data_IF_409666021080
#
_entry.id   IF_409666021080
#
_cell.length_a   1.000
_cell.length_b   1.000
_cell.length_c   1.000
_cell.angle_alpha   90.00
_cell.angle_beta   90.00
_cell.angle_gamma   90.00
#
_symmetry.space_group_name_H-M   'P 1'
#
loop_
_entity.id
_entity.type
_entity.pdbx_description
1 polymer ?
#
# COMPACT_ATOMS: atom_id res chain seq x y z
N UNK A 1 2.59 -30.72 34.91
CA UNK A 1 2.08 -29.98 34.74
C UNK A 1 2.67 -28.80 34.22
N UNK A 2 2.84 -28.60 33.21
CA UNK A 2 3.70 -27.87 31.87
C UNK A 2 3.07 -26.52 32.04
N UNK A 3 3.68 -25.47 32.43
CA UNK A 3 3.22 -24.52 32.39
C UNK A 3 3.26 -24.15 31.15
N UNK A 4 2.16 -23.75 30.06
CA UNK A 4 2.41 -22.96 29.11
C UNK A 4 2.16 -21.54 29.45
N UNK A 5 3.59 -21.24 29.03
CA UNK A 5 3.86 -20.02 29.09
C UNK A 5 2.98 -18.89 27.85
N UNK A 6 1.92 -18.40 28.20
CA UNK A 6 0.91 -17.79 27.39
C UNK A 6 1.95 -16.56 27.25
N UNK A 7 2.50 -16.54 25.85
CA UNK A 7 3.29 -15.36 25.33
C UNK A 7 2.69 -14.25 25.41
N UNK A 8 3.19 -12.80 25.58
CA UNK A 8 2.59 -11.51 25.89
C UNK A 8 1.68 -11.09 24.70
N UNK A 9 0.09 -10.74 24.77
CA UNK A 9 -1.08 -10.54 23.64
C UNK A 9 -0.40 -9.02 22.90
N UNK A 10 0.37 -8.85 22.06
CA UNK A 10 0.91 -8.01 20.81
C UNK A 10 0.01 -6.99 21.31
N UNK A 11 -0.20 -6.43 21.53
CA UNK A 11 -1.16 -4.82 21.93
C UNK A 11 -1.18 -3.52 21.08
N UNK A 12 -1.52 -2.85 20.97
CA UNK A 12 -1.26 -1.25 20.32
C UNK A 12 -1.20 -0.68 21.65
N UNK A 13 0.22 0.05 22.03
CA UNK A 13 0.35 1.11 23.17
C UNK A 13 0.42 2.46 22.06
N UNK A 14 -0.44 3.39 23.25
CA UNK A 14 0.41 4.91 23.19
C UNK A 14 1.72 5.18 22.37
N UNK A 15 2.09 5.28 21.25
CA UNK A 15 3.35 5.94 21.55
C UNK A 15 3.49 7.74 20.68
N UNK A 16 3.34 8.42 19.63
CA UNK A 16 3.08 9.67 20.16
C UNK A 16 2.23 10.11 18.70
N UNK A 17 1.63 11.31 18.77
CA UNK A 17 0.87 11.98 17.41
C UNK A 17 1.58 12.92 17.14
N UNK A 18 1.05 13.67 16.00
CA UNK A 18 1.50 14.76 15.36
C UNK A 18 0.30 14.92 14.18
N UNK A 19 0.21 16.25 13.30
CA UNK A 19 -0.74 16.88 12.20
C UNK A 19 0.32 17.12 11.28
N UNK A 20 -0.27 16.80 10.19
CA UNK A 20 0.60 17.66 9.03
C UNK A 20 -1.16 18.57 8.54
N UNK A 21 -0.86 19.66 7.54
CA UNK A 21 -1.78 20.80 7.32
C UNK A 21 -2.87 20.63 6.97
N UNK A 22 -2.80 19.37 6.00
CA UNK A 22 -3.92 18.46 5.55
C UNK A 22 -4.22 17.40 5.33
N UNK A 23 -5.28 17.01 4.36
CA UNK A 23 -5.03 15.43 4.32
C UNK A 23 -3.74 14.66 4.00
N UNK A 24 -3.53 13.46 5.22
CA UNK A 24 -2.08 13.15 4.96
C UNK A 24 -2.49 12.09 3.79
N UNK A 25 -2.45 11.81 2.85
CA UNK A 25 -2.58 11.24 1.37
C UNK A 25 -1.85 9.84 1.37
N UNK A 26 -0.28 10.67 1.55
CA UNK A 26 0.29 9.15 1.65
C UNK A 26 1.70 9.33 2.01
N UNK A 27 2.66 8.21 2.42
CA UNK A 27 4.01 8.54 3.05
C UNK A 27 4.59 7.15 3.17
N UNK A 28 5.11 7.05 4.41
CA UNK A 28 5.80 5.63 4.97
C UNK A 28 7.04 5.84 5.71
N UNK A 29 7.61 4.22 6.46
CA UNK A 29 9.16 4.58 7.22
C UNK A 29 9.63 4.25 6.13
N UNK A 30 11.17 4.98 6.40
CA UNK A 30 12.10 4.79 5.84
C UNK A 30 12.65 3.44 6.18
N UNK A 31 13.49 3.07 5.03
CA UNK A 31 14.35 1.26 5.43
C UNK A 31 14.68 0.98 6.83
N UNK A 32 15.19 2.18 7.71
CA UNK A 32 15.52 1.35 9.01
C UNK A 32 14.60 1.62 9.90
N UNK A 33 13.51 2.25 9.72
CA UNK A 33 12.36 2.51 10.67
C UNK A 33 12.79 3.78 11.44
N UNK A 34 13.56 4.29 11.05
CA UNK A 34 14.46 5.82 12.15
C UNK A 34 13.62 6.72 11.45
N UNK A 35 12.92 7.22 10.48
CA UNK A 35 11.88 8.63 9.93
C UNK A 35 10.70 7.72 9.62
N UNK A 36 9.57 8.97 10.01
CA UNK A 36 8.42 8.22 9.46
C UNK A 36 8.36 9.86 8.27
N UNK A 37 7.69 9.10 6.95
CA UNK A 37 7.76 10.15 6.13
C UNK A 37 5.82 10.81 5.59
N UNK A 38 5.59 11.44 5.63
CA UNK A 38 4.21 11.81 5.22
C UNK A 38 3.66 12.97 4.44
N UNK A 39 3.32 12.86 3.71
CA UNK A 39 2.50 13.68 2.70
C UNK A 39 1.21 14.35 2.68
N UNK A 40 0.92 15.43 2.78
CA UNK A 40 -0.42 15.86 2.24
C UNK A 40 -1.05 16.46 1.38
N UNK A 41 -2.24 16.60 0.80
CA UNK A 41 -2.87 16.59 -0.18
C UNK A 41 -2.09 18.11 -0.47
N UNK A 42 -1.85 19.22 0.30
CA UNK A 42 -1.61 20.58 0.02
C UNK A 42 -0.43 20.81 -1.14
N UNK A 43 0.31 19.75 -0.92
CA UNK A 43 1.55 19.69 -1.14
C UNK A 43 2.70 19.68 -0.48
N UNK A 44 2.09 19.29 1.19
CA UNK A 44 3.31 19.29 2.45
C UNK A 44 4.04 18.55 2.36
N UNK A 45 5.07 18.27 2.51
CA UNK A 45 6.42 16.96 3.57
C UNK A 45 6.50 17.27 5.04
N UNK A 46 6.36 16.12 5.27
CA UNK A 46 6.57 16.26 6.75
C UNK A 46 7.45 15.04 6.87
N UNK A 47 8.99 15.21 7.89
CA UNK A 47 9.72 13.97 8.04
C UNK A 47 9.86 13.92 9.49
N UNK A 48 9.08 13.06 10.20
CA UNK A 48 9.49 12.46 11.77
C UNK A 48 10.43 12.23 12.35
N UNK A 49 11.01 12.08 13.24
CA UNK A 49 11.80 11.39 14.23
C UNK A 49 10.83 10.08 14.55
N UNK A 50 11.13 8.84 14.43
CA UNK A 50 10.04 7.70 14.60
C UNK A 50 10.08 7.34 15.78
N UNK A 51 11.08 7.83 17.01
CA UNK A 51 10.84 7.28 18.45
C UNK A 51 9.75 8.44 18.90
N UNK A 52 10.12 9.61 18.75
CA UNK A 52 9.63 11.14 19.51
C UNK A 52 8.70 11.85 19.06
N UNK A 53 8.72 11.61 17.34
CA UNK A 53 7.46 12.00 16.69
C UNK A 53 7.47 13.65 16.60
N UNK A 54 9.21 14.37 16.72
CA UNK A 54 9.32 15.23 16.51
C UNK A 54 9.46 15.58 14.62
N UNK A 55 9.18 16.94 14.05
CA UNK A 55 9.51 17.10 12.96
C UNK A 55 10.72 17.18 12.93
N UNK A 56 11.51 16.46 12.07
CA UNK A 56 13.30 16.46 11.60
C UNK A 56 13.33 17.88 10.77
N UNK A 57 12.44 17.83 10.33
CA UNK A 57 11.81 18.82 9.09
C UNK A 57 10.45 18.55 8.25
N UNK A 58 10.36 19.98 7.48
CA UNK A 58 9.10 19.67 6.62
C UNK A 58 9.42 20.79 5.72
N UNK A 59 8.69 20.81 4.17
CA UNK A 59 8.86 21.57 3.35
C UNK A 59 7.40 21.36 2.81
N UNK A 60 6.63 22.80 2.49
CA UNK A 60 4.88 23.03 1.85
C UNK A 60 5.22 23.27 0.08
N UNK A 61 4.19 23.09 0.20
CA UNK A 61 3.97 23.62 -1.33
C UNK A 61 5.01 23.05 -2.21
N UNK A 62 5.75 21.73 -2.44
CA UNK A 62 6.53 21.18 -3.23
C UNK A 62 5.84 20.83 -4.64
N UNK A 63 4.38 20.95 -5.06
CA UNK A 63 4.02 20.48 -6.15
C UNK A 63 2.62 21.64 -6.14
N UNK A 64 2.85 21.93 -7.45
CA UNK A 64 1.69 22.86 -7.55
C UNK A 64 -0.16 22.08 -8.09
N UNK A 65 -0.57 22.15 -7.13
CA UNK A 65 -1.85 21.67 -7.09
C UNK A 65 -2.13 20.55 -6.01
N UNK A 66 -0.55 20.40 -5.79
CA UNK A 66 -0.57 19.08 -4.30
C UNK A 66 -0.52 17.72 -4.95
N UNK A 67 0.02 16.74 -3.72
CA UNK A 67 0.91 15.47 -3.77
C UNK A 67 -0.27 14.69 -4.20
N UNK A 68 0.05 13.55 -5.61
CA UNK A 68 -1.48 12.32 -5.43
C UNK A 68 -0.48 11.98 -5.11
N UNK A 69 0.82 11.31 -5.34
CA UNK A 69 1.62 10.48 -4.68
C UNK A 69 2.85 9.99 -4.24
N UNK A 70 3.42 9.26 -2.94
CA UNK A 70 4.65 9.27 -2.52
C UNK A 70 5.26 7.90 -2.85
N UNK A 71 6.25 7.85 -2.79
CA UNK A 71 6.90 6.32 -2.87
C UNK A 71 8.39 6.24 -1.87
N UNK A 72 8.44 5.50 -1.05
CA UNK A 72 9.61 5.25 0.30
C UNK A 72 10.64 4.21 -0.60
N UNK A 73 12.06 4.84 -1.04
CA UNK A 73 12.66 4.26 -0.96
C UNK A 73 13.24 2.90 -0.24
N UNK A 74 12.97 1.85 -1.07
CA UNK A 74 13.42 0.38 0.07
C UNK A 74 14.50 0.30 0.87
N UNK A 75 15.52 0.54 0.34
CA UNK A 75 17.05 0.09 0.87
C UNK A 75 18.03 1.59 1.06
N UNK A 76 17.49 3.65 0.79
CA UNK A 76 18.07 4.16 1.33
C UNK A 76 17.12 5.19 2.00
N UNK A 77 17.51 6.16 2.25
CA UNK A 77 16.72 7.70 2.79
C UNK A 77 16.24 8.59 1.48
N UNK A 78 16.18 7.55 0.87
CA UNK A 78 15.44 8.68 -0.70
C UNK A 78 14.11 8.05 -0.65
N UNK A 79 12.95 9.46 -1.33
CA UNK A 79 11.09 9.04 -1.20
C UNK A 79 11.12 9.67 -2.96
N UNK A 80 10.32 9.31 -3.45
CA UNK A 80 9.95 10.24 -4.56
C UNK A 80 8.49 10.54 -4.25
N UNK A 81 7.87 11.87 -4.58
CA UNK A 81 6.61 12.63 -4.85
C UNK A 81 6.48 12.50 -6.05
N UNK A 82 5.31 12.21 -6.60
CA UNK A 82 3.79 12.83 -7.31
C UNK A 82 2.81 13.84 -7.30
N UNK A 83 2.74 14.46 -8.21
CA UNK A 83 2.15 15.66 -8.32
C UNK A 83 0.63 15.82 -9.25
N UNK A 84 -0.12 17.12 -8.90
CA UNK A 84 -1.03 17.29 -10.04
C UNK A 84 -0.50 17.94 -11.08
N UNK A 85 1.04 18.88 -11.13
CA UNK A 85 1.81 19.36 -11.53
C UNK A 85 2.33 18.56 -12.46
N UNK A 86 2.83 16.96 -12.95
CA UNK A 86 3.16 16.38 -13.53
C UNK A 86 4.30 16.31 -13.50
N UNK A 87 4.87 16.24 -12.40
CA UNK A 87 6.76 16.52 -12.00
C UNK A 87 6.51 15.47 -10.97
N UNK A 88 7.63 14.61 -10.73
CA UNK A 88 8.14 14.09 -9.91
C UNK A 88 9.50 14.42 -9.18
N UNK A 89 9.59 14.30 -7.75
CA UNK A 89 10.43 14.24 -7.10
C UNK A 89 11.43 13.75 -6.35
N UNK A 90 12.36 13.59 -6.62
CA UNK A 90 13.21 12.24 -5.80
C UNK A 90 13.81 13.24 -4.80
N UNK A 91 13.71 12.83 -3.44
CA UNK A 91 14.55 13.34 -2.26
C UNK A 91 15.15 12.89 -1.63
N UNK A 92 16.20 13.38 -0.64
CA UNK A 92 17.06 12.73 0.60
C UNK A 92 16.56 13.29 1.82
N UNK A 93 15.80 12.18 2.68
CA UNK A 93 15.64 12.63 3.82
C UNK A 93 16.69 13.00 4.38
N UNK A 94 18.05 12.11 4.79
CA UNK A 94 18.56 12.69 5.62
C UNK A 94 19.68 14.08 5.09
N UNK A 95 19.95 14.37 3.99
CA UNK A 95 20.43 15.41 2.98
C UNK A 95 19.49 16.23 3.39
N UNK A 96 18.15 16.50 3.54
CA UNK A 96 16.71 17.36 3.76
C UNK A 96 16.50 18.16 2.03
N UNK A 97 17.16 17.29 0.93
CA UNK A 97 17.02 17.93 0.01
C UNK A 97 16.49 17.23 -1.10
N UNK A 98 16.01 17.75 -2.33
CA UNK A 98 15.39 17.56 -3.48
C UNK A 98 16.74 16.69 -4.66
N UNK A 99 17.25 16.22 -4.68
CA UNK A 99 17.93 15.49 -5.71
C UNK A 99 17.60 15.09 -7.25
N UNK A 100 16.33 15.22 -7.55
CA UNK A 100 16.08 15.15 -8.88
C UNK A 100 14.50 15.72 -9.00
N UNK A 101 14.74 16.29 -9.69
CA UNK A 101 12.58 16.81 -10.55
C UNK A 101 13.08 16.18 -12.02
N UNK A 102 12.08 15.60 -12.95
CA UNK A 102 11.47 14.66 -13.62
C UNK A 102 10.21 15.96 -14.17
N UNK A 103 10.27 16.60 -15.09
CA UNK A 103 8.64 16.85 -15.61
C UNK A 103 8.59 16.37 -16.33
N UNK A 104 6.95 15.79 -16.63
CA UNK A 104 6.81 14.70 -17.60
C UNK A 104 5.83 15.57 -18.69
N UNK A 105 5.08 17.23 -17.96
CA UNK A 105 4.53 18.24 -19.05
C UNK A 105 3.47 18.40 -17.69
N UNK A 106 1.96 17.90 -18.76
CA UNK A 106 0.85 18.04 -18.75
C UNK A 106 0.45 16.53 -18.01
N UNK A 107 -0.45 16.12 -17.16
CA UNK A 107 -1.51 15.25 -16.75
C UNK A 107 -0.57 15.10 -14.94
N UNK A 108 -1.65 13.93 -14.05
CA UNK A 108 -1.19 13.89 -12.97
C UNK A 108 -0.42 12.57 -12.66
N UNK A 109 0.29 12.93 -11.54
CA UNK A 109 1.23 11.56 -11.08
C UNK A 109 0.60 10.69 -10.07
N UNK A 110 -0.81 9.81 -10.70
CA UNK A 110 -1.47 9.10 -9.65
C UNK A 110 -0.63 7.88 -9.16
N UNK A 111 0.61 7.15 -9.47
CA UNK A 111 0.75 6.17 -8.17
C UNK A 111 2.74 6.02 -8.83
N UNK A 112 3.29 5.81 -7.90
CA UNK A 112 4.38 5.97 -7.87
C UNK A 112 5.25 4.71 -7.49
N UNK A 113 5.92 3.79 -7.54
CA UNK A 113 6.84 2.55 -6.93
C UNK A 113 7.76 2.14 -7.28
N UNK A 114 8.83 2.16 -6.35
CA UNK A 114 10.01 1.72 -6.28
C UNK A 114 10.09 0.08 -6.45
N UNK A 115 11.17 -0.25 -7.16
CA UNK A 115 11.47 -1.85 -7.47
C UNK A 115 12.13 -2.41 -6.24
N UNK A 116 11.54 -3.66 -6.14
CA UNK A 116 12.42 -3.88 -4.18
C UNK A 116 13.63 -3.92 -4.17
N UNK A 117 14.54 -4.16 -5.28
CA UNK A 117 15.96 -3.61 -5.14
C UNK A 117 16.26 -2.05 -5.26
N UNK A 118 15.18 -1.28 -5.02
CA UNK A 118 15.64 0.26 -5.27
C UNK A 118 16.23 0.90 -6.81
N UNK A 119 16.11 0.01 -7.44
CA UNK A 119 17.57 0.21 -8.40
C UNK A 119 16.43 0.94 -9.62
N UNK A 120 15.26 0.78 -9.77
CA UNK A 120 13.90 1.56 -10.65
C UNK A 120 12.48 1.91 -10.29
N UNK A 121 12.44 3.14 -10.95
CA UNK A 121 11.19 4.24 -10.15
C UNK A 121 10.13 3.55 -11.27
N UNK A 122 9.29 3.21 -10.81
CA UNK A 122 7.90 3.15 -11.85
C UNK A 122 7.20 4.23 -11.47
N UNK A 123 6.53 4.92 -12.42
CA UNK A 123 5.15 6.07 -12.55
C UNK A 123 4.58 5.98 -13.36
N UNK A 124 3.29 6.53 -12.68
CA UNK A 124 2.25 6.00 -14.28
C UNK A 124 1.59 8.14 -14.10
N UNK A 125 1.45 8.41 -15.32
CA UNK A 125 0.84 9.72 -15.47
C UNK A 125 0.12 8.85 -16.80
N UNK A 126 -1.10 9.23 -16.26
CA UNK A 126 -2.97 8.81 -17.10
C UNK A 126 -2.66 7.87 -17.74
N UNK A 127 -2.18 7.43 -18.88
CA UNK A 127 -2.54 6.20 -19.69
C UNK A 127 -1.13 5.79 -19.90
N UNK A 128 0.15 6.69 -19.67
CA UNK A 128 1.17 6.60 -19.74
C UNK A 128 1.79 5.85 -18.77
N UNK A 129 3.26 5.30 -19.05
CA UNK A 129 3.73 4.22 -17.51
C UNK A 129 5.42 4.07 -17.79
N UNK A 130 5.90 4.83 -17.26
CA UNK A 130 7.41 5.48 -17.80
C UNK A 130 8.31 4.82 -16.27
N UNK A 131 9.61 4.00 -16.38
CA UNK A 131 10.44 3.55 -15.54
C UNK A 131 11.62 4.52 -15.88
N UNK A 132 12.43 4.87 -14.33
CA UNK A 132 12.92 5.48 -13.70
C UNK A 132 13.99 4.63 -13.41
N UNK A 133 15.96 5.04 -13.80
CA UNK A 133 16.62 4.58 -12.73
C UNK A 133 16.62 5.34 -11.56
N UNK A 134 17.26 5.07 -10.31
CA UNK A 134 17.32 5.79 -8.90
C UNK A 134 17.86 6.97 -9.07
N UNK A 135 19.05 7.70 -10.31
CA UNK A 135 18.95 8.90 -10.17
C UNK A 135 18.26 9.70 -11.36
N UNK A 136 16.73 9.22 -11.71
CA UNK A 136 16.05 9.73 -12.49
C UNK A 136 16.30 10.17 -13.82
N UNK A 137 16.81 8.81 -14.48
CA UNK A 137 16.92 8.82 -16.26
C UNK A 137 16.11 7.69 -16.43
N UNK A 138 15.43 8.53 -17.33
CA UNK A 138 14.36 7.48 -18.26
C UNK A 138 15.06 5.85 -18.67
N UNK A 139 14.34 5.07 -18.42
CA UNK A 139 14.97 3.85 -19.03
C UNK A 139 13.86 3.38 -19.64
N UNK A 140 12.53 3.59 -19.75
CA UNK A 140 11.38 3.42 -20.87
C UNK A 140 10.56 4.12 -20.21
N UNK A 141 9.44 3.98 -21.35
CA UNK A 141 8.01 4.43 -21.35
C UNK A 141 7.41 3.38 -22.51
N UNK A 142 5.96 3.54 -21.56
CA UNK A 142 5.32 2.31 -22.92
C UNK A 142 4.12 3.51 -22.94
N UNK A 143 3.81 2.30 -24.76
CA UNK A 143 2.52 2.85 -24.97
C UNK A 143 1.34 3.21 -24.34
N UNK A 144 0.38 4.07 -24.71
CA UNK A 144 -0.97 4.25 -24.07
C UNK A 144 -1.94 2.84 -23.66
N UNK A 145 -2.01 2.65 -22.47
CA UNK A 145 -2.89 1.91 -21.52
C UNK A 145 -4.40 2.17 -22.33
N UNK A 146 -5.58 0.92 -22.44
CA UNK A 146 -6.68 1.26 -22.60
C UNK A 146 -7.19 2.05 -21.90
N UNK A 147 -6.93 2.25 -20.72
CA UNK A 147 -7.37 3.18 -19.86
C UNK A 147 -6.43 3.99 -19.17
N UNK A 148 -6.71 4.91 -17.61
CA UNK A 148 -5.79 5.67 -16.68
C UNK A 148 -5.20 4.58 -16.26
N UNK A 149 -4.30 4.44 -16.03
CA UNK A 149 -2.99 3.44 -15.13
C UNK A 149 -3.89 3.03 -13.72
N UNK A 150 -4.43 2.22 -13.14
CA UNK A 150 -5.43 2.77 -11.67
C UNK A 150 -4.21 2.11 -10.62
N UNK A 151 -3.32 1.49 -10.73
CA UNK A 151 -2.18 1.09 -10.02
C UNK A 151 -1.10 0.29 -10.69
N UNK A 152 0.19 0.27 -9.78
CA UNK A 152 1.51 -0.23 -9.90
C UNK A 152 2.23 -1.38 -8.91
N UNK A 153 2.94 -1.97 -9.32
CA UNK A 153 2.80 -2.71 -8.36
C UNK A 153 4.37 -3.44 -9.28
N UNK A 154 5.73 -3.91 -8.56
CA UNK A 154 6.80 -4.51 -8.86
C UNK A 154 6.83 -5.96 -8.41
N UNK A 155 6.85 -7.31 -9.32
CA UNK A 155 7.20 -8.39 -9.01
C UNK A 155 8.49 -8.77 -8.31
N UNK A 156 8.70 -9.82 -7.83
CA UNK A 156 9.75 -10.23 -7.22
C UNK A 156 11.16 -10.67 -8.25
N UNK A 157 10.69 -10.61 -9.45
CA UNK A 157 11.01 -10.87 -10.46
C UNK A 157 11.64 -9.34 -11.73
N UNK A 158 11.54 -8.30 -10.83
CA UNK A 158 11.61 -7.15 -11.68
C UNK A 158 10.84 -7.27 -12.60
N UNK A 159 9.59 -7.81 -12.55
CA UNK A 159 8.56 -7.18 -14.06
C UNK A 159 7.48 -5.91 -13.19
N UNK A 160 7.36 -5.23 -13.86
CA UNK A 160 6.29 -4.45 -13.41
C UNK A 160 4.80 -4.29 -13.83
N UNK A 161 4.37 -5.00 -13.00
CA UNK A 161 3.03 -4.93 -13.10
C UNK A 161 2.03 -3.65 -13.52
N UNK A 162 0.67 -3.82 -13.79
CA UNK A 162 0.14 -2.49 -14.03
C UNK A 162 -1.40 -2.69 -14.70
N UNK A 163 -2.32 -2.01 -13.94
CA UNK A 163 -3.73 -2.45 -13.91
C UNK A 163 -4.18 -1.47 -14.72
N UNK A 164 -5.08 -1.63 -15.30
CA UNK A 164 -6.50 -0.07 -15.91
C UNK A 164 -7.29 -0.58 -16.37
N UNK A 165 -8.47 -0.19 -17.24
CA UNK A 165 -9.82 -1.22 -17.60
C UNK A 165 -9.31 -2.14 -19.01
N UNK A 166 -10.00 -3.53 -17.89
CA UNK A 166 -9.78 -4.55 -19.24
C UNK A 166 -8.89 -5.41 -18.94
N UNK A 167 -8.08 -5.11 -18.18
CA UNK A 167 -5.99 -6.23 -17.71
C UNK A 167 -5.63 -5.61 -16.74
N UNK A 168 -4.35 -6.73 -16.66
CA UNK A 168 -3.16 -6.37 -15.93
C UNK A 168 -2.19 -6.66 -16.90
N UNK A 169 -0.99 -5.75 -17.40
CA UNK A 169 -0.14 -6.22 -17.85
C UNK A 169 1.20 -6.09 -16.79
N UNK A 170 2.10 -6.88 -17.10
CA UNK A 170 3.77 -7.41 -16.92
C UNK A 170 4.39 -6.58 -17.91
N UNK A 171 5.68 -6.00 -17.45
CA UNK A 171 6.36 -5.42 -18.10
C UNK A 171 8.04 -5.99 -17.56
N UNK A 172 8.77 -6.52 -18.48
CA UNK A 172 10.10 -6.34 -17.95
C UNK A 172 10.49 -5.24 -17.58
N UNK A 173 11.17 -5.18 -16.46
CA UNK A 173 11.62 -3.70 -15.52
C UNK A 173 12.45 -2.91 -16.73
N UNK A 174 13.47 -4.10 -16.86
CA UNK A 174 14.39 -3.01 -17.98
C UNK A 174 14.28 -2.85 -19.24
N UNK A 175 13.48 -3.65 -19.89
CA UNK A 175 13.56 -3.31 -21.66
C UNK A 175 12.14 -2.55 -22.08
N UNK A 176 11.13 -3.10 -20.86
CA UNK A 176 9.76 -2.20 -21.41
C UNK A 176 8.78 -3.35 -22.17
N UNK A 177 9.35 -4.33 -22.39
CA UNK A 177 8.72 -5.42 -23.19
C UNK A 177 7.39 -5.64 -22.17
N UNK A 178 6.21 -5.99 -23.11
CA UNK A 178 5.15 -6.72 -22.53
C UNK A 178 5.62 -8.53 -22.36
N UNK A 179 5.68 -8.88 -21.08
CA UNK A 179 5.82 -10.67 -20.66
C UNK A 179 4.57 -11.36 -20.81
N UNK A 180 3.61 -10.60 -20.16
CA UNK A 180 2.39 -11.18 -19.77
C UNK A 180 0.74 -10.08 -19.81
N UNK A 181 0.30 -10.34 -20.23
CA UNK A 181 -1.46 -9.72 -20.17
C UNK A 181 -2.35 -10.83 -19.32
N UNK A 182 -3.16 -10.32 -18.55
CA UNK A 182 -4.12 -10.65 -18.08
C UNK A 182 -5.41 -10.18 -18.35
N UNK A 183 -5.95 -10.39 -19.40
CA UNK A 183 -7.72 -10.00 -19.21
C UNK A 183 -8.74 -10.16 -18.31
N UNK A 184 -9.30 -9.10 -18.36
CA UNK A 184 -11.22 -9.11 -17.25
C UNK A 184 -11.65 -8.29 -18.17
N UNK A 185 -12.87 -8.16 -18.08
CA UNK A 185 -13.75 -7.57 -18.64
C UNK A 185 -14.74 -6.67 -17.55
N UNK A 186 -14.00 -5.29 -16.87
CA UNK A 186 -14.03 -4.89 -16.08
C UNK A 186 -12.82 -3.59 -15.77
N UNK A 187 -13.71 -2.87 -14.74
CA UNK A 187 -12.59 -1.69 -14.21
C UNK A 187 -12.00 -2.14 -13.22
N UNK A 188 -10.81 -2.19 -13.12
CA UNK A 188 -9.64 -2.89 -11.60
C UNK A 188 -9.16 -1.40 -11.23
N UNK A 189 -9.63 -1.17 -9.92
CA UNK A 189 -9.31 -0.61 -9.01
C UNK A 189 -8.27 -0.46 -7.98
N UNK A 190 -7.85 -1.52 -7.75
CA UNK A 190 -6.87 -1.62 -6.94
C UNK A 190 -6.02 -2.80 -7.25
N UNK A 191 -4.80 -3.36 -6.66
CA UNK A 191 -3.82 -4.10 -7.00
C UNK A 191 -3.39 -4.94 -5.95
N UNK A 192 -2.77 -6.21 -5.87
CA UNK A 192 -1.39 -6.54 -4.51
C UNK A 192 -1.57 -7.58 -5.38
N UNK A 193 0.14 -7.85 -5.28
CA UNK A 193 0.62 -8.85 -5.74
C UNK A 193 1.13 -9.95 -4.64
N UNK A 194 0.90 -11.16 -4.78
CA UNK A 194 1.70 -11.76 -3.75
C UNK A 194 3.02 -11.66 -3.54
N UNK A 195 3.78 -12.45 -2.36
CA UNK A 195 5.31 -12.20 -1.99
C UNK A 195 6.05 -13.05 -3.42
N UNK A 196 5.78 -13.88 -3.52
CA UNK A 196 6.40 -14.79 -4.80
C UNK A 196 5.91 -14.34 -5.90
N UNK A 197 5.11 -13.06 -6.52
CA UNK A 197 4.11 -12.81 -7.57
C UNK A 197 4.00 -13.79 -8.41
N UNK A 198 3.12 -15.12 -7.74
CA UNK A 198 2.57 -15.61 -8.61
C UNK A 198 1.23 -15.64 -9.01
N UNK A 199 0.41 -14.98 -7.63
CA UNK A 199 -0.96 -14.46 -7.64
C UNK A 199 -1.36 -12.94 -7.74
N UNK A 200 -1.96 -12.70 -8.97
CA UNK A 200 -2.24 -10.96 -8.85
C UNK A 200 -4.00 -11.44 -8.54
N UNK A 201 -4.12 -10.06 -7.45
CA UNK A 201 -5.48 -9.65 -7.01
C UNK A 201 -5.82 -8.01 -7.37
N UNK A 202 -6.96 -8.35 -7.71
CA UNK A 202 -8.06 -7.06 -7.79
C UNK A 202 -9.17 -6.91 -7.68
N UNK A 203 -9.13 -5.39 -6.63
CA UNK A 203 -10.16 -5.16 -6.44
C UNK A 203 -11.28 -4.56 -8.02
N UNK A 204 -12.13 -4.81 -8.12
CA UNK A 204 -12.83 -4.17 -9.28
C UNK A 204 -14.18 -3.25 -8.65
N UNK A 205 -14.71 -2.46 -9.66
CA UNK A 205 -15.45 -1.29 -10.15
C UNK A 205 -17.02 -1.94 -9.84
N UNK A 206 -17.10 -3.30 -9.82
CA UNK A 206 -18.50 -4.08 -9.75
C UNK A 206 -18.67 -4.87 -8.31
N UNK A 207 -17.89 -4.11 -7.61
CA UNK A 207 -17.45 -4.78 -6.23
C UNK A 207 -17.36 -6.44 -5.68
N UNK A 208 -16.81 -6.87 -7.03
CA UNK A 208 -15.70 -8.08 -6.97
C UNK A 208 -14.11 -8.21 -7.00
N UNK A 209 -14.02 -8.76 -6.23
CA UNK A 209 -12.25 -9.52 -6.55
C UNK A 209 -12.34 -10.48 -7.37
N UNK A 210 -11.44 -9.94 -8.46
CA UNK A 210 -10.67 -10.91 -9.46
C UNK A 210 -9.37 -11.50 -9.07
N UNK A 211 -8.64 -12.50 -9.51
CA UNK A 211 -7.48 -13.21 -9.10
C UNK A 211 -7.06 -13.62 -10.69
N UNK A 212 -5.93 -13.99 -10.75
CA UNK A 212 -5.24 -15.11 -11.52
C UNK A 212 -3.99 -15.44 -10.90
N UNK A 213 -3.84 -16.50 -11.11
CA UNK A 213 -2.61 -17.41 -10.87
C UNK A 213 -1.57 -17.31 -12.43
N UNK A 214 -0.51 -16.75 -12.34
CA UNK A 214 0.02 -16.10 -13.13
C UNK A 214 0.56 -17.41 -14.40
N UNK A 215 1.09 -18.02 -13.53
CA UNK A 215 2.21 -19.46 -14.34
C UNK A 215 1.08 -20.22 -14.87
N UNK A 216 -0.72 -20.29 -14.32
CA UNK A 216 -1.10 -21.22 -15.06
C UNK A 216 -2.31 -20.31 -15.64
N UNK A 217 -2.09 -19.34 -15.83
CA UNK A 217 -3.35 -18.06 -16.49
C UNK A 217 -4.53 -18.40 -16.25
N UNK A 218 -4.61 -19.06 -14.93
CA UNK A 218 -6.01 -19.06 -14.57
C UNK A 218 -6.82 -18.08 -14.04
N UNK A 219 -7.85 -17.45 -13.85
CA UNK A 219 -8.66 -16.60 -13.59
C UNK A 219 -9.75 -17.30 -12.69
N UNK A 220 -9.74 -16.92 -11.57
CA UNK A 220 -10.95 -16.77 -11.04
C UNK A 220 -11.93 -15.32 -10.01
N UNK A 221 -12.85 -15.69 -9.31
CA UNK A 221 -13.03 -14.04 -9.04
C UNK A 221 -14.06 -14.70 -7.35
N UNK A 222 -13.81 -13.43 -6.68
CA UNK A 222 -15.05 -13.47 -5.07
C UNK A 222 -15.78 -12.73 -5.07
N UNK A 223 -16.63 -12.93 -5.25
CA UNK A 223 -18.08 -12.23 -5.31
C UNK A 223 -18.90 -11.88 -3.83
N UNK A 224 -19.77 -10.97 -3.81
CA UNK A 224 -20.27 -10.74 -2.54
C UNK A 224 -20.24 -9.53 -1.46
N UNK A 225 -18.90 -8.80 -1.85
CA UNK A 225 -19.07 -7.71 -1.72
C UNK A 225 -19.99 -6.42 -1.23
N UNK A 226 -20.14 -5.92 -0.15
CA UNK A 226 -21.18 -4.96 -0.40
C UNK A 226 -20.56 -3.77 -1.22
N UNK A 227 -19.47 -3.50 -1.01
CA UNK A 227 -18.76 -2.28 -1.75
C UNK A 227 -17.31 -2.38 -2.26
N UNK A 228 -16.97 -1.60 -2.92
CA UNK A 228 -15.45 -1.98 -3.90
C UNK A 228 -14.38 -2.17 -3.15
N UNK A 229 -14.27 -3.67 -3.17
CA UNK A 229 -12.86 -4.00 -2.50
C UNK A 229 -11.89 -3.35 -2.95
N UNK A 230 -11.19 -1.83 -2.38
CA UNK A 230 -10.15 -1.42 -2.73
C UNK A 230 -9.22 -1.52 -1.44
N UNK A 231 -8.97 -1.86 -0.27
CA UNK A 231 -8.08 -2.46 0.39
C UNK A 231 -7.94 -3.88 0.48
N UNK A 232 -6.66 -3.94 0.07
CA UNK A 232 -6.07 -5.56 -0.19
C UNK A 232 -4.49 -5.69 0.64
N UNK A 233 -4.55 -7.03 1.11
CA UNK A 233 -3.09 -7.20 1.55
C UNK A 233 -2.73 -8.77 1.62
N UNK A 234 -1.57 -8.91 1.56
CA UNK A 234 -1.14 -10.25 1.82
C UNK A 234 -0.16 -10.46 2.74
N UNK A 235 0.05 -11.59 3.70
CA UNK A 235 0.72 -12.16 4.36
C UNK A 235 2.20 -11.65 3.87
N UNK A 236 2.88 -12.14 4.54
CA UNK A 236 4.70 -12.63 4.46
C UNK A 236 4.29 -14.21 3.30
N UNK A 237 3.92 -14.78 3.92
CA UNK A 237 4.04 -16.19 2.73
C UNK A 237 3.14 -16.44 1.55
N UNK A 238 2.26 -15.38 1.20
CA UNK A 238 1.44 -15.47 0.27
C UNK A 238 -0.20 -16.40 0.45
N UNK A 239 0.07 -17.06 1.57
CA UNK A 239 -1.10 -17.91 1.82
C UNK A 239 -1.83 -17.24 2.36
N UNK A 240 -2.74 -16.01 2.72
CA UNK A 240 -3.59 -15.58 3.17
C UNK A 240 -3.66 -14.04 2.45
N UNK A 241 -4.91 -13.48 2.17
CA UNK A 241 -5.36 -12.50 1.72
C UNK A 241 -6.32 -11.83 2.54
N UNK A 242 -6.18 -10.60 2.58
CA UNK A 242 -7.13 -9.83 4.10
C UNK A 242 -7.36 -8.85 2.48
N UNK A 243 -8.92 -8.42 2.51
CA UNK A 243 -9.82 -8.00 1.77
C UNK A 243 -10.56 -7.26 2.74
N UNK A 244 -11.10 -5.75 2.48
CA UNK A 244 -11.95 -4.86 2.59
C UNK A 244 -12.91 -4.13 1.75
N UNK A 245 -14.14 -4.39 1.85
CA UNK A 245 -15.16 -4.24 0.80
C UNK A 245 -16.76 -3.68 2.03
N UNK A 246 -16.61 -4.07 2.66
CA UNK A 246 -17.69 -3.86 3.82
C UNK A 246 -17.25 -3.44 5.12
N UNK A 247 -18.01 -3.22 6.34
CA UNK A 247 -17.36 -3.37 7.11
C UNK A 247 -16.67 -4.19 7.86
N UNK A 248 -16.58 -5.34 7.49
CA UNK A 248 -15.72 -6.73 7.68
C UNK A 248 -14.32 -6.62 6.91
N UNK A 249 -13.40 -7.18 7.59
CA UNK A 249 -12.36 -7.96 7.10
C UNK A 249 -12.71 -9.09 6.68
N UNK A 250 -12.58 -9.64 5.20
CA UNK A 250 -12.33 -11.03 4.97
C UNK A 250 -10.83 -11.57 4.72
N UNK A 251 -10.87 -12.68 5.30
CA UNK A 251 -9.35 -13.31 5.04
C UNK A 251 -9.77 -14.59 4.27
N UNK A 252 -9.00 -14.81 3.40
CA UNK A 252 -9.24 -16.09 1.91
C UNK A 252 -7.42 -16.30 2.48
N UNK A 253 -8.01 -17.83 2.49
CA UNK A 253 -6.45 -18.62 2.11
C UNK A 253 -6.41 -19.23 0.57
N UNK A 254 -5.45 -19.06 0.48
CA UNK A 254 -4.78 -18.88 -0.51
C UNK A 254 -3.70 -20.69 -0.98
N UNK A 255 -3.77 -20.93 0.37
CA UNK A 255 -3.06 -22.63 0.42
C UNK A 255 -3.62 -23.65 -0.04
N UNK A 256 -2.87 -24.70 -0.84
CA UNK A 256 -3.41 -25.37 -1.80
C UNK A 256 -3.80 -25.13 -3.34
N UNK A 257 -5.11 -25.38 -3.33
CA UNK A 257 -6.05 -24.96 -4.59
C UNK A 257 -6.60 -23.55 -4.45
N UNK A 258 -6.59 -22.83 -3.56
CA UNK A 258 -6.88 -21.08 -3.42
C UNK A 258 -8.03 -21.49 -3.07
N UNK A 259 -8.37 -19.74 -2.93
CA UNK A 259 -9.79 -19.56 -2.15
C UNK A 259 -10.98 -20.50 -3.09
N UNK A 260 -10.93 -20.93 -4.03
CA UNK A 260 -12.35 -21.72 -4.97
C UNK A 260 -13.00 -22.51 -4.12
N UNK A 261 -14.60 -22.35 -4.23
CA UNK A 261 -15.32 -23.61 -3.60
C UNK A 261 -15.31 -22.96 -1.53
N UNK A 262 -14.06 -22.43 -0.99
CA UNK A 262 -14.13 -22.14 0.51
C UNK A 262 -14.57 -21.18 0.77
N UNK A 263 -14.94 -20.96 2.17
CA UNK A 263 -15.49 -19.33 2.42
C UNK A 263 -14.67 -18.54 3.16
N UNK A 264 -14.51 -17.11 3.15
CA UNK A 264 -13.45 -16.43 3.87
C UNK A 264 -13.62 -16.66 5.33
N UNK A 265 -12.76 -16.14 6.05
CA UNK A 265 -13.02 -16.01 7.60
C UNK A 265 -13.41 -14.45 7.94
N UNK A 266 -14.30 -14.07 8.25
CA UNK A 266 -15.24 -13.06 8.75
C UNK A 266 -14.80 -12.14 9.85
N UNK A 267 -14.27 -11.10 9.85
CA UNK A 267 -13.60 -10.18 11.23
C UNK A 267 -14.38 -8.98 11.26
N UNK A 268 -15.39 -8.72 12.49
CA UNK A 268 -16.32 -8.00 12.79
C UNK A 268 -15.99 -7.62 13.79
N UNK A 269 -15.44 -5.84 13.79
CA UNK A 269 -15.32 -5.17 14.84
C UNK A 269 -15.78 -3.64 14.55
N UNK A 270 -15.45 -3.51 13.29
CA UNK A 270 -15.45 -2.04 12.78
C UNK A 270 -17.38 -1.86 12.69
N UNK A 271 -17.44 -0.44 12.85
CA UNK A 271 -18.74 -0.38 12.20
C UNK A 271 -19.22 0.85 10.57
N UNK A 272 -18.01 0.91 10.21
CA UNK A 272 -18.14 1.52 8.87
C UNK A 272 -17.36 0.71 8.07
N UNK A 273 -17.10 1.27 6.46
CA UNK A 273 -16.41 0.23 5.43
C UNK A 273 -14.99 0.66 5.90
N UNK A 274 -14.12 -0.57 5.53
CA UNK A 274 -12.67 -0.95 5.66
C UNK A 274 -12.27 0.05 4.68
N UNK A 275 -11.10 0.96 5.22
CA UNK A 275 -10.37 1.58 4.00
C UNK A 275 -8.87 1.16 4.01
N UNK A 276 -7.96 0.72 4.85
CA UNK A 276 -7.01 0.54 4.82
C UNK A 276 -6.72 -1.13 5.69
N UNK A 277 -5.63 -2.17 5.27
CA UNK A 277 -5.60 -3.29 5.77
C UNK A 277 -4.17 -3.36 4.92
N UNK A 278 -3.15 -3.72 6.35
CA UNK A 278 -1.51 -3.93 6.38
C UNK A 278 -1.50 -5.09 7.04
N UNK A 279 -1.22 -6.27 6.66
CA UNK A 279 -0.31 -7.11 7.17
C UNK A 279 1.27 -7.03 8.08
N UNK A 280 1.29 -7.29 8.40
CA UNK A 280 2.83 -6.93 9.69
C UNK A 280 3.68 -7.58 8.54
N UNK A 281 5.03 -7.16 8.46
CA UNK A 281 5.69 -7.97 7.40
C UNK A 281 6.73 -9.48 8.08
N UNK A 282 6.41 -9.87 9.24
CA UNK A 282 6.36 -10.87 9.62
C UNK A 282 5.66 -11.52 10.43
N UNK A 283 4.80 -12.61 10.39
CA UNK A 283 3.81 -13.59 10.91
C UNK A 283 2.74 -13.39 10.90
N UNK A 284 1.77 -13.38 11.25
CA UNK A 284 0.25 -13.12 11.06
C UNK A 284 -0.77 -11.84 11.73
N UNK A 285 0.37 -11.00 12.09
CA UNK A 285 -1.07 -9.52 12.56
C UNK A 285 -1.30 -8.57 11.26
N UNK A 286 -2.49 -8.72 11.45
CA UNK A 286 -2.78 -8.05 10.66
C UNK A 286 -3.56 -6.89 11.45
N UNK A 287 -2.99 -5.26 10.78
CA UNK A 287 -3.73 -3.79 11.09
C UNK A 287 -5.01 -3.70 9.50
N UNK A 288 -6.25 -3.16 10.42
CA UNK A 288 -7.21 -2.92 9.85
C UNK A 288 -7.50 -1.13 10.47
N UNK A 289 -7.67 -0.53 9.04
CA UNK A 289 -8.42 0.30 9.83
C UNK A 289 -9.44 1.07 8.60
N UNK A 290 -10.75 1.81 9.70
CA UNK A 290 -11.79 2.03 8.77
C UNK A 290 -12.35 3.48 8.93
N UNK A 291 -13.15 3.81 8.32
CA UNK A 291 -14.06 5.23 8.26
C UNK A 291 -14.59 5.58 9.53
N UNK A 292 -14.86 4.65 10.54
CA UNK A 292 -15.25 5.07 12.20
C UNK A 292 -14.04 5.61 13.06
N UNK A 293 -12.62 5.86 12.39
CA UNK A 293 -12.05 5.91 12.39
C UNK A 293 -10.83 4.76 13.49
N UNK A 294 -11.51 3.75 13.89
CA UNK A 294 -10.79 2.34 14.40
C UNK A 294 -9.97 1.88 13.64
N UNK A 295 -8.74 1.75 14.67
CA UNK A 295 -7.48 0.57 14.41
C UNK A 295 -7.58 -1.07 14.85
N UNK A 296 -7.60 -1.49 14.53
CA UNK A 296 -7.62 -3.09 14.80
C UNK A 296 -6.35 -3.68 14.70
N UNK A 297 -6.14 -4.34 15.48
CA UNK A 297 -5.08 -5.39 15.33
C UNK A 297 -5.30 -6.34 15.63
N UNK A 298 -5.06 -7.56 14.55
CA UNK A 298 -5.47 -9.04 14.60
C UNK A 298 -4.26 -10.17 14.55
N UNK A 299 -4.45 -11.06 15.33
CA UNK A 299 -3.83 -12.10 15.23
C UNK A 299 -4.30 -13.48 14.44
N UNK A 300 -3.63 -13.37 13.27
CA UNK A 300 -4.62 -14.37 12.69
C UNK A 300 -3.76 -16.39 12.81
N UNK A 301 -2.73 -16.06 14.49
CA UNK A 301 -2.46 -17.60 14.62
C UNK A 301 -2.99 -18.19 15.62
N UNK A 302 -4.03 -17.76 15.63
CA UNK A 302 -5.59 -17.82 16.54
C UNK A 302 -6.83 -18.26 15.78
N UNK A 303 -7.10 -20.07 15.87
CA UNK A 303 -8.32 -20.39 14.96
C UNK A 303 -9.57 -19.73 15.55
N UNK A 304 -9.49 -19.30 16.78
CA UNK A 304 -10.90 -18.26 17.35
C UNK A 304 -11.15 -17.45 16.45
N UNK A 305 -12.50 -16.98 15.86
CA UNK A 305 -13.17 -15.96 15.93
C UNK A 305 -12.79 -14.88 16.46
N UNK A 306 -12.49 -15.05 17.72
CA UNK A 306 -11.93 -13.64 18.48
C UNK A 306 -10.85 -12.99 18.44
N UNK A 307 -10.18 -13.14 17.44
CA UNK A 307 -8.72 -12.76 17.24
C UNK A 307 -8.40 -11.12 17.61
N UNK A 308 -9.45 -10.36 17.19
CA UNK A 308 -8.91 -8.73 17.57
C UNK A 308 -8.20 -8.57 19.21
N UNK A 309 -6.66 -8.24 18.81
CA UNK A 309 -6.00 -8.29 20.35
C UNK A 309 -6.17 -6.87 20.54
N UNK A 310 -6.30 -5.58 20.22
CA UNK A 310 -6.39 -4.94 20.52
C UNK A 310 -7.26 -3.32 19.20
N UNK A 311 -7.57 -3.00 19.97
CA UNK A 311 -8.46 -1.63 19.40
C UNK A 311 -8.28 -0.30 19.63
N UNK A 312 -8.17 0.87 18.87
CA UNK A 312 -7.73 2.09 19.12
C UNK A 312 -8.44 2.98 18.19
N UNK A 313 -8.18 3.68 18.24
CA UNK A 313 -8.38 5.18 17.83
C UNK A 313 -7.67 6.40 16.77
N UNK A 314 -8.31 6.81 15.54
CA UNK A 314 -7.57 8.35 15.79
C UNK A 314 -8.85 9.32 15.57
N UNK A 315 -8.89 10.67 15.45
CA UNK A 315 -9.41 11.49 15.16
C UNK A 315 -10.55 11.59 14.46
N UNK A 316 -10.23 10.53 12.89
CA UNK A 316 -11.07 10.59 11.65
C UNK A 316 -10.93 9.56 11.17
N UNK A 317 -11.83 9.24 10.29
CA UNK A 317 -11.49 7.95 8.95
C UNK A 317 -10.04 7.72 9.12
N UNK A 318 -9.33 6.50 9.13
CA UNK A 318 -8.41 5.88 9.07
C UNK A 318 -8.03 6.01 7.37
N UNK A 319 -7.25 7.05 7.22
CA UNK A 319 -6.73 6.87 5.36
C UNK A 319 -5.72 6.38 5.04
N UNK A 320 -4.54 6.03 5.78
CA UNK A 320 -3.50 4.68 5.62
C UNK A 320 -2.96 4.23 6.79
N UNK A 321 -2.18 3.04 7.01
CA UNK A 321 -1.90 2.23 7.75
C UNK A 321 -0.27 1.75 7.58
N UNK A 322 0.81 2.23 8.19
CA UNK A 322 1.99 2.00 7.72
C UNK A 322 2.93 0.87 9.08
N UNK A 323 3.05 -0.33 9.16
CA UNK A 323 3.81 -0.97 9.78
C UNK A 323 5.58 -0.50 9.98
N UNK A 324 5.92 -0.06 11.04
CA UNK A 324 7.31 0.23 10.90
C UNK A 324 8.35 -1.26 10.35
N UNK A 325 9.57 -1.51 9.43
CA UNK A 325 9.78 -2.55 8.95
C UNK A 325 10.59 -3.57 10.26
N UNK A 326 10.43 -3.39 11.50
CA UNK A 326 10.92 -3.84 12.23
C UNK A 326 9.60 -4.58 13.52
N UNK A 327 8.14 -4.48 12.83
CA UNK A 327 7.05 -4.46 12.85
C UNK A 327 6.46 -4.30 14.58
N UNK A 328 7.35 -3.34 15.10
CA UNK A 328 7.20 -3.16 16.14
C UNK A 328 6.69 -1.56 16.28
N UNK A 329 6.44 -1.02 15.65
CA UNK A 329 5.32 -0.03 15.53
C UNK A 329 4.75 0.03 14.25
N UNK A 330 3.47 0.57 14.63
CA UNK A 330 2.59 0.68 13.32
C UNK A 330 2.02 2.29 13.62
N UNK A 331 2.10 3.35 12.41
CA UNK A 331 1.79 4.41 12.14
C UNK A 331 0.37 4.31 11.73
N UNK A 332 -0.86 5.00 11.99
CA UNK A 332 -2.11 5.65 11.39
C UNK A 332 -2.25 6.89 10.84
N UNK A 333 -2.85 7.06 9.78
CA UNK A 333 -2.88 8.79 9.48
C UNK A 333 -4.56 8.79 9.32
N UNK A 334 -4.62 9.64 9.44
CA UNK A 334 -6.49 10.07 9.19
C UNK A 334 -6.78 11.39 8.27
N UNK A 335 -7.72 11.27 7.87
CA UNK A 335 -8.60 12.35 7.17
C UNK A 335 -8.30 13.98 7.35
N UNK A 336 -8.00 14.28 8.67
CA UNK A 336 -7.61 15.59 8.95
C UNK A 336 -6.40 16.13 8.94
N UNK A 337 -5.34 15.22 8.86
CA UNK A 337 -3.78 15.37 8.91
C UNK A 337 -3.16 14.67 9.83
N UNK A 338 -4.33 13.89 10.75
CA UNK A 338 -3.73 13.16 12.09
C UNK A 338 -2.73 12.00 11.33
N UNK A 339 -1.49 12.09 12.53
CA UNK A 339 -0.15 11.21 12.86
C UNK A 339 -0.15 10.67 13.69
N UNK A 340 -0.52 9.12 13.90
CA UNK A 340 -0.60 8.77 15.19
C UNK A 340 0.48 7.24 14.65
N UNK A 341 1.20 7.06 16.02
CA UNK A 341 1.98 5.94 16.02
C UNK A 341 2.05 5.21 17.60
N UNK A 342 1.76 3.97 16.64
CA UNK A 342 1.84 3.30 17.84
C UNK A 342 3.26 2.07 18.23
N UNK A 343 3.22 1.58 19.60
CA UNK A 343 4.20 0.54 19.42
C UNK A 343 3.58 -1.07 19.77
N UNK A 344 3.98 -2.00 19.52
CA UNK A 344 3.16 -3.38 19.29
C UNK A 344 4.61 -4.13 20.23
#
# INVERSE_FOLDING_TARGET
MSIMETQPQKILRSGWNAYVNDYAISGGWNYNGEVLIICDAAGGIYVFDGKSGEVIWSQGQVHEGGILSAAIHPLTDRFATGGQDGKIIIWNTHQKKREKIIDLGDGWIENLSWSHDGEMLAVSCSRTVYVYTKEGNEIWKSNNHNSTVSNLGWSINKELATTCYGRVSFFDGMSGKVKQKLEWKGSLVSMVLSPNSDIVVCGSQDNTIHFWRRSTEQDSMMSGYPLKPSALSFDETGSYLATGGSEEVTIWSFKGNGPEGTSPLSLKLHTKPITTLAFAHRGMNLASGSRDGAVVLWDLKSENEESGLSETSVSDSVSKLYWRPDDKALAGLDKQGGVTVWHV
#
